data_IF_374692461730
#
_entry.id   IF_374692461730
#
_cell.length_a   1.000
_cell.length_b   1.000
_cell.length_c   1.000
_cell.angle_alpha   90.00
_cell.angle_beta   90.00
_cell.angle_gamma   90.00
#
_symmetry.space_group_name_H-M   'P 1'
#
loop_
_entity.id
_entity.type
_entity.pdbx_description
1 polymer ?
#
# COMPACT_ATOMS: atom_id res chain seq x y z
N UNK A 1 16.02 43.01 27.00
CA UNK A 1 14.56 42.43 26.82
C UNK A 1 14.35 41.47 25.42
N UNK A 2 14.65 40.35 24.78
CA UNK A 2 14.97 39.44 24.37
C UNK A 2 13.67 39.08 23.69
N UNK A 3 13.03 39.35 22.39
CA UNK A 3 11.77 39.33 21.55
C UNK A 3 11.75 37.88 21.82
N UNK A 4 10.03 37.47 22.07
CA UNK A 4 9.82 36.24 21.76
C UNK A 4 9.89 35.20 20.44
N UNK A 5 10.68 33.92 21.03
CA UNK A 5 10.88 33.10 19.79
C UNK A 5 9.74 32.57 19.19
N UNK A 6 9.17 33.09 17.58
CA UNK A 6 7.61 32.56 17.03
C UNK A 6 7.58 31.43 17.39
N UNK A 7 6.43 30.77 17.23
CA UNK A 7 6.16 28.91 17.46
C UNK A 7 6.43 28.95 16.05
N UNK A 8 7.43 27.70 15.80
CA UNK A 8 7.82 27.20 14.62
C UNK A 8 6.66 27.03 14.40
N UNK A 9 6.06 27.58 12.54
CA UNK A 9 4.63 27.38 12.14
C UNK A 9 4.73 26.14 11.63
N UNK A 10 3.96 24.85 11.92
CA UNK A 10 3.86 23.78 11.54
C UNK A 10 3.60 24.13 9.77
N UNK A 11 4.05 24.36 8.77
CA UNK A 11 3.67 24.23 7.52
C UNK A 11 3.37 23.34 6.79
N UNK A 12 2.12 23.42 6.40
CA UNK A 12 1.80 22.51 5.18
C UNK A 12 3.13 21.74 4.82
N UNK A 13 3.41 20.87 4.22
CA UNK A 13 4.03 20.33 3.54
C UNK A 13 3.30 20.04 2.51
N UNK A 14 3.33 21.12 1.01
CA UNK A 14 2.47 20.81 0.04
C UNK A 14 2.86 19.73 -1.09
N UNK A 15 4.61 19.84 -1.11
CA UNK A 15 5.23 18.81 -2.06
C UNK A 15 5.18 17.55 -1.86
N UNK A 16 5.07 17.26 -0.40
CA UNK A 16 4.40 16.17 -0.02
C UNK A 16 3.12 15.63 -0.34
N UNK A 17 2.13 16.60 -0.29
CA UNK A 17 0.79 15.92 -0.46
C UNK A 17 0.20 15.86 -1.83
N UNK A 18 1.05 17.02 -2.97
CA UNK A 18 0.90 16.70 -4.40
C UNK A 18 1.97 15.16 -5.23
N UNK A 19 3.01 14.79 -4.39
CA UNK A 19 3.85 13.68 -4.45
C UNK A 19 3.22 12.65 -4.14
N UNK A 20 2.32 12.57 -3.30
CA UNK A 20 1.20 11.52 -2.60
C UNK A 20 0.11 11.42 -4.02
N UNK A 21 -0.95 12.53 -4.23
CA UNK A 21 -1.46 12.68 -5.17
C UNK A 21 -1.00 11.71 -6.82
N UNK A 22 0.07 12.20 -6.70
CA UNK A 22 0.80 12.08 -8.41
C UNK A 22 0.90 10.67 -8.17
N UNK A 23 1.14 9.79 -7.00
CA UNK A 23 1.83 8.59 -6.98
C UNK A 23 0.29 7.82 -6.91
N UNK A 24 -0.55 8.24 -6.88
CA UNK A 24 -1.86 7.58 -6.61
C UNK A 24 -2.11 7.59 -7.81
N UNK A 25 -2.29 8.64 -8.47
CA UNK A 25 -2.65 8.67 -9.82
C UNK A 25 -2.39 8.32 -10.48
N UNK A 26 -1.00 7.62 -10.50
CA UNK A 26 -0.05 6.62 -11.11
C UNK A 26 -0.13 5.19 -11.03
N UNK A 27 -0.53 4.69 -9.93
CA UNK A 27 -1.34 3.55 -10.01
C UNK A 27 -2.37 2.68 -10.85
N UNK A 28 -3.50 4.13 -11.32
CA UNK A 28 -3.89 3.89 -12.20
C UNK A 28 -3.86 3.11 -13.46
N UNK A 29 -2.60 4.07 -14.41
CA UNK A 29 -2.21 3.70 -15.51
C UNK A 29 -1.41 2.56 -15.69
N UNK A 30 -0.83 2.22 -13.93
CA UNK A 30 0.11 1.05 -14.36
C UNK A 30 -0.66 0.12 -14.20
N UNK A 31 -2.01 -0.34 -13.61
CA UNK A 31 -2.81 -1.23 -13.77
C UNK A 31 -3.44 -1.43 -14.86
N UNK A 32 -3.69 -0.41 -15.63
CA UNK A 32 -4.35 -0.27 -16.97
C UNK A 32 -3.05 -0.90 -17.76
N UNK A 33 -1.79 -0.40 -17.92
CA UNK A 33 -1.03 -1.20 -18.54
C UNK A 33 -0.91 -2.64 -17.81
N UNK A 34 -0.75 -3.09 -17.04
CA UNK A 34 -0.25 -4.91 -16.49
C UNK A 34 -1.10 -5.36 -17.21
N UNK A 35 -2.64 -4.88 -18.17
CA UNK A 35 -3.26 -5.86 -18.40
C UNK A 35 -3.01 -6.27 -19.85
N UNK A 36 -2.34 -5.35 -20.27
CA UNK A 36 -1.77 -5.24 -21.58
C UNK A 36 -0.06 -5.99 -21.52
N UNK A 37 0.89 -5.65 -20.69
CA UNK A 37 2.16 -6.20 -20.53
C UNK A 37 2.39 -7.24 -21.02
N UNK A 38 3.47 -8.25 -21.09
CA UNK A 38 3.81 -9.55 -21.50
C UNK A 38 4.06 -9.89 -19.89
N UNK A 39 4.65 -9.22 -18.52
CA UNK A 39 5.01 -9.96 -17.77
C UNK A 39 4.05 -11.19 -16.94
N UNK A 40 4.16 -11.92 -16.30
CA UNK A 40 3.31 -12.88 -15.98
C UNK A 40 2.62 -12.84 -15.09
N UNK A 41 2.81 -11.82 -14.04
CA UNK A 41 2.04 -12.16 -12.62
C UNK A 41 0.91 -10.54 -13.06
N UNK A 42 0.03 -10.93 -13.41
CA UNK A 42 -1.63 -9.96 -12.93
C UNK A 42 -2.74 -11.14 -13.49
N UNK A 43 -3.73 -10.53 -12.99
CA UNK A 43 -5.15 -11.11 -12.95
C UNK A 43 -5.98 -11.05 -13.88
N UNK A 44 -5.14 -10.19 -14.93
CA UNK A 44 -6.42 -10.70 -16.21
C UNK A 44 -5.82 -9.65 -17.45
N UNK A 45 -5.31 -10.80 -18.26
CA UNK A 45 -4.48 -10.00 -19.67
C UNK A 45 -5.06 -9.99 -20.99
N UNK A 46 -5.27 -9.20 -21.95
CA UNK A 46 -5.73 -9.16 -23.14
C UNK A 46 -4.98 -9.86 -24.02
N UNK A 47 -5.60 -10.35 -25.26
CA UNK A 47 -5.05 -11.40 -26.03
C UNK A 47 -3.80 -9.68 -26.84
N UNK A 48 -3.99 -8.91 -27.34
CA UNK A 48 -3.48 -7.90 -27.99
C UNK A 48 -2.41 -7.54 -26.67
N UNK A 49 -0.88 -7.94 -26.48
CA UNK A 49 0.13 -7.32 -25.70
C UNK A 49 1.06 -6.56 -26.58
N UNK A 50 1.23 -5.28 -25.59
CA UNK A 50 2.29 -3.68 -26.24
C UNK A 50 3.21 -3.65 -25.24
N UNK A 51 4.52 -4.48 -25.95
CA UNK A 51 5.33 -4.48 -25.67
C UNK A 51 6.40 -3.28 -24.78
N UNK A 52 5.62 -2.10 -25.09
CA UNK A 52 6.43 -0.73 -24.89
C UNK A 52 5.98 -0.45 -23.53
N UNK A 53 4.70 -1.38 -23.02
CA UNK A 53 4.42 -1.13 -21.64
C UNK A 53 5.10 -1.99 -20.58
N UNK A 54 5.70 -3.16 -21.36
CA UNK A 54 6.76 -4.05 -20.35
C UNK A 54 8.16 -3.27 -19.67
N UNK A 55 8.04 -1.79 -20.57
CA UNK A 55 9.00 -0.94 -19.55
C UNK A 55 8.38 0.06 -19.01
N UNK A 56 7.31 0.69 -19.07
CA UNK A 56 6.50 1.46 -18.44
C UNK A 56 5.71 1.02 -16.98
N UNK A 57 5.87 -0.40 -16.84
CA UNK A 57 5.44 -1.41 -15.64
C UNK A 57 6.73 -1.78 -15.26
N UNK A 58 7.47 -2.52 -15.83
CA UNK A 58 8.54 -2.75 -14.58
C UNK A 58 9.45 -1.28 -14.04
N UNK A 59 9.60 -0.06 -15.15
CA UNK A 59 9.60 1.09 -14.76
C UNK A 59 9.19 1.84 -12.86
N UNK A 60 7.98 1.53 -13.43
CA UNK A 60 7.13 2.14 -12.26
C UNK A 60 7.06 1.15 -11.32
N UNK A 61 6.99 -0.23 -11.55
CA UNK A 61 6.84 -1.30 -9.89
C UNK A 61 8.14 -0.80 -9.19
N UNK A 62 9.28 -0.47 -9.81
CA UNK A 62 10.53 -0.28 -9.04
C UNK A 62 10.91 0.57 -7.89
N UNK A 63 10.65 1.68 -8.01
CA UNK A 63 10.26 3.01 -7.40
C UNK A 63 8.75 3.06 -6.40
N UNK A 64 7.67 2.85 -7.20
CA UNK A 64 6.29 3.66 -6.88
C UNK A 64 6.50 2.81 -5.10
N UNK A 65 6.50 1.31 -4.96
CA UNK A 65 6.18 0.72 -3.70
C UNK A 65 7.01 1.42 -2.81
N UNK A 66 8.54 1.56 -3.31
CA UNK A 66 9.34 2.28 -1.69
C UNK A 66 9.11 3.81 -1.90
N UNK A 67 8.86 4.32 -2.82
CA UNK A 67 8.09 5.94 -2.44
C UNK A 67 7.10 5.82 -2.06
N UNK A 68 5.85 4.81 -1.79
CA UNK A 68 5.10 5.36 -1.13
C UNK A 68 5.39 4.50 0.44
N UNK A 69 6.06 3.77 0.88
CA UNK A 69 6.71 3.38 2.01
C UNK A 69 7.07 4.68 2.78
N UNK A 70 7.90 5.45 2.11
CA UNK A 70 8.58 6.51 2.65
C UNK A 70 7.52 7.78 3.00
N UNK A 71 6.28 7.69 2.16
CA UNK A 71 5.48 8.56 2.07
C UNK A 71 4.21 8.18 3.44
N UNK A 72 4.40 7.70 3.85
CA UNK A 72 3.54 6.11 4.53
C UNK A 72 4.47 6.29 6.08
N UNK A 73 5.68 5.66 6.21
CA UNK A 73 6.19 6.51 7.12
C UNK A 73 6.55 7.70 7.85
N UNK A 74 6.58 9.13 6.75
CA UNK A 74 6.92 10.34 7.09
C UNK A 74 5.41 10.73 7.75
N UNK A 75 4.14 10.26 7.41
CA UNK A 75 3.07 10.80 7.60
C UNK A 75 2.47 9.80 9.16
N UNK A 76 3.78 8.63 9.32
CA UNK A 76 2.98 7.66 10.38
C UNK A 76 3.52 8.40 11.75
N UNK A 77 5.32 8.96 11.22
CA UNK A 77 6.08 9.62 12.55
C UNK A 77 5.29 10.70 12.83
N UNK A 78 4.76 11.74 12.33
CA UNK A 78 4.14 13.14 12.30
C UNK A 78 3.02 12.78 13.07
N UNK A 79 2.30 11.69 12.57
CA UNK A 79 1.35 11.56 13.43
C UNK A 79 1.22 11.03 14.94
N UNK A 80 1.63 9.63 15.25
CA UNK A 80 2.31 9.03 16.32
C UNK A 80 3.22 10.24 17.63
N UNK A 81 3.58 11.39 16.79
CA UNK A 81 4.54 12.37 17.38
C UNK A 81 3.07 13.04 18.64
N UNK A 82 2.18 13.45 17.30
CA UNK A 82 1.17 14.27 17.72
C UNK A 82 0.31 13.94 18.74
N UNK A 83 -0.08 12.52 18.40
CA UNK A 83 -1.55 12.04 18.87
C UNK A 83 -1.10 10.96 19.96
N UNK A 84 0.28 10.52 20.23
CA UNK A 84 0.43 9.37 20.65
C UNK A 84 0.33 7.88 20.70
N UNK A 85 0.49 6.87 21.24
CA UNK A 85 0.48 5.05 20.63
C UNK A 85 -1.38 5.00 20.49
N UNK A 86 -1.77 5.30 21.25
CA UNK A 86 -3.29 5.09 21.33
C UNK A 86 -4.45 5.41 20.30
N UNK A 87 -4.49 6.81 20.32
CA UNK A 87 -5.04 7.42 19.09
C UNK A 87 -4.35 7.45 18.11
N UNK A 88 -3.09 7.22 17.83
CA UNK A 88 -2.60 6.67 16.23
C UNK A 88 -3.54 4.81 16.16
N UNK A 89 -3.36 3.82 16.84
CA UNK A 89 -3.90 3.00 16.56
C UNK A 89 -5.35 2.76 16.08
N UNK A 90 -6.09 3.79 16.90
CA UNK A 90 -7.35 3.89 16.63
C UNK A 90 -7.68 4.49 15.18
N UNK A 91 -6.95 4.96 14.84
CA UNK A 91 -6.61 5.89 13.22
C UNK A 91 -6.38 4.85 12.49
N UNK A 92 -5.89 4.25 12.77
CA UNK A 92 -5.04 2.86 11.30
C UNK A 92 -6.07 2.05 11.51
N UNK A 93 -6.71 1.53 12.49
CA UNK A 93 -7.97 0.56 12.57
C UNK A 93 -9.06 0.69 11.62
N UNK A 94 -9.50 1.94 11.94
CA UNK A 94 -10.37 3.11 11.22
C UNK A 94 -10.42 3.04 9.87
N UNK A 95 -8.98 3.71 9.39
CA UNK A 95 -8.82 4.15 7.90
C UNK A 95 -7.70 2.69 7.15
N UNK A 96 -7.04 1.94 8.19
CA UNK A 96 -6.72 0.74 6.89
C UNK A 96 -7.20 -0.37 7.27
N UNK A 97 -7.34 -0.68 8.56
CA UNK A 97 -8.11 -2.04 8.66
C UNK A 97 -9.61 -2.28 7.90
N UNK A 98 -10.82 -1.28 8.47
CA UNK A 98 -11.68 -1.32 7.91
C UNK A 98 -11.57 -1.13 6.66
N UNK A 99 -11.26 -0.23 5.47
CA UNK A 99 -11.22 -0.52 3.89
C UNK A 99 -10.04 -1.84 3.72
N UNK A 100 -9.48 -2.33 4.10
CA UNK A 100 -9.12 -3.59 3.97
C UNK A 100 -10.14 -4.68 3.92
N UNK A 101 -10.78 -4.73 5.76
CA UNK A 101 -11.33 -6.25 5.26
C UNK A 101 -12.74 -5.83 4.58
N UNK A 102 -12.94 -4.12 4.09
CA UNK A 102 -14.00 -4.12 3.11
C UNK A 102 -13.84 -4.47 1.53
N UNK A 103 -12.96 -4.13 1.21
CA UNK A 103 -12.14 -4.26 -0.51
C UNK A 103 -11.92 -5.54 -0.15
N UNK A 104 -11.55 -6.61 0.71
CA UNK A 104 -11.05 -8.11 1.08
C UNK A 104 -13.00 -8.88 0.87
N UNK A 105 -13.45 -8.65 1.81
CA UNK A 105 -14.87 -8.96 1.32
C UNK A 105 -15.61 -8.76 -0.20
N UNK A 106 -15.36 -7.39 -0.81
CA UNK A 106 -16.33 -6.57 -1.77
C UNK A 106 -15.33 -7.28 -2.89
N UNK A 107 -14.48 -6.80 -3.00
CA UNK A 107 -13.51 -6.37 -4.37
C UNK A 107 -12.62 -7.95 -4.85
N UNK A 108 -11.96 -8.13 -3.56
CA UNK A 108 -11.29 -9.35 -4.11
C UNK A 108 -11.92 -10.65 -4.46
N UNK A 109 -13.20 -11.29 -4.34
CA UNK A 109 -14.06 -12.26 -4.77
C UNK A 109 -14.10 -12.20 -5.99
N UNK A 110 -14.89 -10.62 -6.66
CA UNK A 110 -14.88 -10.38 -7.68
C UNK A 110 -13.76 -10.40 -9.14
N UNK A 111 -12.38 -9.99 -8.29
CA UNK A 111 -11.31 -10.12 -8.89
C UNK A 111 -10.82 -11.45 -9.26
N UNK A 112 -10.43 -11.88 -7.89
CA UNK A 112 -10.38 -13.29 -8.28
C UNK A 112 -11.70 -14.25 -9.43
N UNK A 113 -12.42 -14.15 -9.72
CA UNK A 113 -13.49 -14.83 -10.17
C UNK A 113 -13.03 -14.13 -11.49
N UNK A 114 -12.59 -12.87 -12.15
CA UNK A 114 -12.32 -12.67 -13.15
C UNK A 114 -10.86 -12.74 -13.40
N UNK A 115 -10.10 -13.42 -12.61
CA UNK A 115 -9.21 -14.15 -12.90
C UNK A 115 -8.88 -15.38 -13.49
N UNK A 116 -10.26 -16.13 -12.44
CA UNK A 116 -10.41 -17.63 -13.22
C UNK A 116 -10.71 -17.71 -14.21
N UNK A 117 -11.66 -16.90 -14.68
CA UNK A 117 -12.21 -16.76 -15.83
C UNK A 117 -11.55 -16.13 -16.92
N UNK A 118 -10.45 -15.51 -16.76
CA UNK A 118 -9.67 -15.18 -17.82
C UNK A 118 -8.46 -16.57 -18.17
N UNK A 119 -9.04 -17.73 -17.72
CA UNK A 119 -8.10 -19.15 -17.22
C UNK A 119 -6.44 -19.02 -16.30
N UNK A 120 -6.36 -18.18 -15.57
CA UNK A 120 -5.35 -17.66 -14.75
C UNK A 120 -5.80 -18.37 -13.56
N UNK A 121 -4.66 -18.44 -12.44
CA UNK A 121 -4.70 -18.72 -11.22
C UNK A 121 -3.39 -18.31 -10.60
N UNK A 122 -3.64 -17.21 -9.60
CA UNK A 122 -2.46 -16.64 -8.96
C UNK A 122 -2.57 -17.23 -7.55
N UNK A 123 -1.60 -18.12 -7.37
CA UNK A 123 -1.73 -18.46 -5.85
C UNK A 123 -0.62 -18.13 -4.99
N UNK A 124 -0.29 -18.58 -3.88
CA UNK A 124 1.15 -18.71 -3.13
C UNK A 124 2.41 -19.25 -3.60
N UNK A 125 2.02 -20.00 -4.81
CA UNK A 125 2.84 -20.86 -5.66
C UNK A 125 3.20 -19.90 -6.79
N UNK A 126 3.10 -19.32 -7.31
CA UNK A 126 2.82 -18.45 -8.70
C UNK A 126 1.61 -18.25 -9.24
N UNK A 127 1.58 -18.02 -10.85
CA UNK A 127 0.93 -18.07 -11.79
C UNK A 127 0.57 -19.64 -12.19
N UNK A 128 -0.56 -19.69 -12.08
CA UNK A 128 -0.50 -21.22 -13.01
C UNK A 128 -2.09 -20.98 -14.19
N UNK A 129 -1.62 -21.44 -15.27
CA UNK A 129 -3.01 -21.60 -16.81
C UNK A 129 -3.74 -22.78 -15.64
N UNK A 130 -5.26 -22.37 -15.96
CA UNK A 130 -6.23 -23.09 -15.76
C UNK A 130 -6.73 -24.31 -16.97
N UNK A 131 -6.47 -25.52 -16.51
CA UNK A 131 -6.72 -26.55 -17.44
C UNK A 131 -8.14 -26.83 -17.59
N UNK A 132 -8.15 -26.51 -19.12
CA UNK A 132 -9.54 -26.45 -19.46
C UNK A 132 -10.56 -24.97 -18.87
N UNK A 133 -11.72 -24.80 -19.06
CA UNK A 133 -13.01 -23.86 -19.13
C UNK A 133 -13.17 -23.57 -17.89
N UNK A 134 -12.83 -22.27 -17.22
CA UNK A 134 -13.95 -22.41 -15.53
C UNK A 134 -15.40 -21.89 -15.90
N UNK A 135 -15.98 -23.24 -15.49
CA UNK A 135 -17.59 -22.78 -15.89
C UNK A 135 -18.70 -22.39 -14.21
N UNK A 136 -17.96 -22.46 -13.45
CA UNK A 136 -18.80 -21.97 -11.83
C UNK A 136 -19.11 -20.65 -12.32
N UNK A 137 -20.24 -20.25 -11.92
CA UNK A 137 -21.29 -19.41 -11.59
C UNK A 137 -20.79 -18.30 -10.72
N UNK A 138 -20.90 -16.80 -10.31
CA UNK A 138 -20.07 -16.14 -9.59
C UNK A 138 -20.97 -16.44 -8.08
N UNK A 139 -22.08 -17.18 -7.94
CA UNK A 139 -22.80 -17.40 -6.83
C UNK A 139 -22.49 -18.53 -6.56
N UNK A 140 -21.88 -19.60 -7.25
CA UNK A 140 -20.98 -20.58 -7.05
C UNK A 140 -19.58 -20.38 -6.16
N UNK A 141 -19.30 -19.60 -6.65
CA UNK A 141 -18.10 -19.54 -6.35
C UNK A 141 -17.96 -18.99 -5.40
N UNK A 142 -18.58 -17.76 -4.88
CA UNK A 142 -18.76 -17.07 -3.94
C UNK A 142 -18.66 -17.46 -2.24
N UNK A 143 -19.20 -18.51 -1.69
CA UNK A 143 -18.94 -19.31 -0.53
C UNK A 143 -17.71 -19.67 -0.87
N UNK A 144 -17.11 -20.27 -1.91
CA UNK A 144 -15.39 -21.18 -2.07
C UNK A 144 -14.84 -20.07 -1.57
N UNK A 145 -14.87 -19.09 -2.50
CA UNK A 145 -13.90 -17.87 -1.81
C UNK A 145 -13.61 -18.13 -0.38
N UNK A 146 -14.65 -17.58 0.32
CA UNK A 146 -14.40 -17.74 1.83
C UNK A 146 -14.22 -18.97 3.02
N UNK A 147 -14.50 -19.94 2.22
CA UNK A 147 -13.94 -20.97 2.58
C UNK A 147 -12.40 -21.66 2.35
N UNK A 148 -12.51 -21.73 1.67
CA UNK A 148 -11.30 -22.65 0.20
C UNK A 148 -9.91 -21.61 0.94
N UNK A 149 -8.84 -21.78 1.21
CA UNK A 149 -7.32 -20.91 1.26
C UNK A 149 -7.14 -20.90 0.33
N UNK A 150 -7.16 -21.85 -0.83
CA UNK A 150 -6.34 -21.87 -2.03
C UNK A 150 -7.21 -20.68 -3.08
N UNK A 151 -8.61 -20.36 -2.84
CA UNK A 151 -8.86 -18.91 -3.52
C UNK A 151 -9.19 -17.87 -3.45
N UNK A 152 -8.89 -17.82 -1.80
CA UNK A 152 -8.93 -16.37 -0.96
C UNK A 152 -7.32 -15.47 -1.22
N UNK A 153 -7.45 -14.02 -1.63
CA UNK A 153 -6.70 -13.67 -2.27
C UNK A 153 -7.32 -11.88 -1.86
N UNK A 154 -5.72 -11.14 -1.40
CA UNK A 154 -5.79 -10.34 -0.77
C UNK A 154 -5.71 -9.73 -2.49
N UNK A 155 -4.85 -9.95 -3.03
CA UNK A 155 -4.60 -9.17 -4.40
C UNK A 155 -4.15 -7.35 -4.14
N UNK A 156 -4.21 -6.72 -4.87
CA UNK A 156 -3.96 -5.32 -4.62
C UNK A 156 -3.98 -4.65 -3.18
N UNK A 157 -4.90 -5.61 -1.97
CA UNK A 157 -4.69 -4.87 -1.16
C UNK A 157 -3.88 -5.05 -0.06
N UNK A 158 -2.66 -5.88 -0.29
CA UNK A 158 -1.86 -6.25 -0.25
C UNK A 158 -1.18 -5.37 0.80
N UNK A 159 -1.00 -3.78 0.30
CA UNK A 159 -0.05 -2.81 0.81
C UNK A 159 -0.83 -2.24 1.63
N UNK A 160 -2.10 -2.47 2.14
CA UNK A 160 -2.37 -1.96 3.36
C UNK A 160 -2.67 -2.57 4.21
N UNK A 161 -2.25 -4.09 4.18
CA UNK A 161 -2.02 -5.29 5.45
C UNK A 161 -0.47 -4.65 6.01
N UNK A 162 0.88 -4.42 4.84
CA UNK A 162 1.75 -3.92 5.30
C UNK A 162 1.89 -2.56 6.33
N UNK A 163 1.36 -1.95 5.76
CA UNK A 163 1.11 -0.53 6.51
C UNK A 163 0.35 -0.69 8.09
N UNK A 164 -0.43 -1.56 7.98
CA UNK A 164 -1.28 -2.05 9.22
C UNK A 164 -0.11 -3.29 10.42
N UNK A 165 0.55 -3.96 9.77
CA UNK A 165 1.81 -5.13 10.04
C UNK A 165 2.99 -4.21 10.77
N UNK A 166 3.41 -3.20 9.61
CA UNK A 166 4.34 -2.39 10.12
C UNK A 166 4.18 -1.07 11.08
N UNK A 167 2.78 -0.60 11.12
CA UNK A 167 2.54 0.28 12.47
C UNK A 167 2.75 -0.95 13.63
N UNK A 168 1.69 -2.20 13.91
CA UNK A 168 2.02 -3.22 15.12
C UNK A 168 3.58 -3.34 15.32
N UNK A 169 4.31 -3.26 14.44
CA UNK A 169 5.78 -4.00 14.63
C UNK A 169 6.22 -2.46 15.44
N UNK A 170 6.32 -1.03 15.20
CA UNK A 170 6.71 0.29 15.01
C UNK A 170 6.11 0.16 16.58
N UNK A 171 4.65 -0.03 17.06
CA UNK A 171 4.28 0.14 18.35
C UNK A 171 4.86 -0.64 19.48
N UNK A 172 5.03 -1.87 18.89
CA UNK A 172 5.58 -3.40 20.11
C UNK A 172 6.84 -3.13 20.07
N UNK A 173 7.65 -2.83 19.52
CA UNK A 173 9.32 -2.71 19.72
C UNK A 173 9.93 -1.31 20.45
N UNK A 174 10.29 -1.94 21.32
CA UNK A 174 10.33 -0.92 22.36
C UNK A 174 11.97 -0.41 21.93
N UNK A 175 12.88 -0.47 20.91
CA UNK A 175 13.65 0.68 19.94
C UNK A 175 12.76 1.07 19.09
N UNK A 176 11.64 1.59 19.14
CA UNK A 176 11.44 2.88 17.93
C UNK A 176 10.52 4.02 18.96
N UNK A 177 10.46 3.36 20.39
CA UNK A 177 10.09 4.40 21.32
C UNK A 177 10.95 5.11 21.87
N UNK A 178 12.56 4.15 21.71
CA UNK A 178 13.79 4.91 21.85
C UNK A 178 14.39 6.12 20.98
N UNK A 179 13.89 5.94 19.57
CA UNK A 179 14.34 6.89 18.73
C UNK A 179 13.11 7.70 18.72
N UNK A 180 12.01 8.04 18.74
CA UNK A 180 10.80 8.89 18.86
C UNK A 180 11.27 9.86 20.03
N UNK A 181 11.90 9.20 21.02
CA UNK A 181 11.97 9.60 22.53
C UNK A 181 13.50 11.00 22.16
N UNK A 182 14.18 10.76 20.73
CA UNK A 182 15.29 12.10 20.61
C UNK A 182 14.71 12.89 19.73
N UNK A 183 13.65 13.81 20.48
CA UNK A 183 13.36 15.11 19.78
C UNK A 183 14.67 16.15 19.50
N UNK A 184 15.39 16.11 18.04
CA UNK A 184 16.29 17.02 18.14
C UNK A 184 17.34 18.11 19.06
N UNK A 185 18.13 17.55 19.63
CA UNK A 185 18.85 17.96 20.80
C UNK A 185 20.49 18.30 20.32
N UNK A 186 20.59 18.36 18.61
CA UNK A 186 21.99 18.35 18.07
C UNK A 186 22.59 19.25 16.87
N UNK A 187 21.15 20.18 16.95
CA UNK A 187 21.43 20.89 15.45
C UNK A 187 21.03 22.49 15.85
N UNK A 188 21.22 22.86 17.86
CA UNK A 188 21.06 23.94 18.33
C UNK A 188 22.02 24.31 18.65
N UNK A 189 23.26 23.87 18.83
CA UNK A 189 24.37 24.12 19.23
C UNK A 189 25.46 24.02 18.17
N UNK A 190 24.90 24.40 17.25
CA UNK A 190 26.18 24.73 16.34
C UNK A 190 26.58 26.01 15.61
N UNK A 191 25.19 26.90 15.52
CA UNK A 191 25.39 28.12 15.01
C UNK A 191 25.15 29.53 16.23
N UNK A 192 25.93 28.96 17.21
CA UNK A 192 26.47 29.91 18.55
C UNK A 192 27.82 30.13 18.24
N UNK A 193 28.74 29.75 17.30
CA UNK A 193 30.11 29.32 17.49
C UNK A 193 30.35 30.18 16.16
N UNK A 194 29.84 30.96 15.69
CA UNK A 194 30.65 32.16 14.27
C UNK A 194 30.09 33.77 14.28
#
# INVERSE_FOLDING_TARGET
>A
MMPPIPPASTSRRYDLDWLRILATYLLFPYHVAKTFDDLPIYHVKNAELAPGLDFFTAFVHQWHMPLFFVLAGWSAYASLARRGAASFLKERVRRVLVPFVAGALLLCPLLKYAELRSGLSITAKGVTPLVGRYDETFLQFLPTFYTRVDRFTWSHLWFLLYLFTFTFTLLYTPLFARLIRRPGRRLASASVAR
#
